data_IF_400044377900
#
_entry.id   IF_400044377900
#
_cell.length_a   1.000
_cell.length_b   1.000
_cell.length_c   1.000
_cell.angle_alpha   90.00
_cell.angle_beta   90.00
_cell.angle_gamma   90.00
#
_symmetry.space_group_name_H-M   'P 1'
#
loop_
_entity.id
_entity.type
_entity.pdbx_description
1 polymer ?
#
# COMPACT_ATOMS: atom_id res chain seq x y z
N UNK A 1 19.20 -26.53 13.87
CA UNK A 1 19.29 -26.36 12.47
C UNK A 1 19.68 -25.18 12.32
N UNK A 2 21.13 -25.12 11.30
CA UNK A 2 21.92 -24.09 11.70
C UNK A 2 21.22 -23.39 10.44
N UNK A 3 21.32 -21.76 11.03
CA UNK A 3 20.55 -20.40 10.98
C UNK A 3 21.48 -20.16 9.63
N UNK A 4 22.60 -20.25 9.34
CA UNK A 4 23.38 -20.19 8.28
C UNK A 4 23.12 -20.78 7.00
N UNK A 5 22.19 -22.32 7.26
CA UNK A 5 21.15 -23.25 6.02
C UNK A 5 19.87 -22.38 5.79
N UNK A 6 18.89 -22.41 6.40
CA UNK A 6 18.25 -21.63 6.39
C UNK A 6 18.40 -20.18 5.37
N UNK A 7 19.66 -19.24 5.90
CA UNK A 7 19.55 -18.32 4.43
C UNK A 7 20.01 -18.30 3.60
N UNK A 8 20.57 -19.60 3.50
CA UNK A 8 21.40 -20.13 2.26
C UNK A 8 19.94 -20.56 1.56
N UNK A 9 19.09 -20.74 2.04
CA UNK A 9 17.79 -21.57 1.35
C UNK A 9 16.54 -20.60 0.75
N UNK A 10 16.98 -19.64 1.64
CA UNK A 10 15.66 -18.07 1.34
C UNK A 10 16.78 -17.63 -0.20
N UNK A 11 18.10 -17.51 0.14
CA UNK A 11 19.00 -16.71 -0.95
C UNK A 11 18.68 -17.39 -2.17
N UNK A 12 18.84 -18.41 -1.87
CA UNK A 12 18.78 -19.37 -3.65
C UNK A 12 17.35 -19.63 -3.87
N UNK A 13 16.48 -19.73 -3.14
CA UNK A 13 14.55 -19.42 -3.60
C UNK A 13 14.59 -17.94 -4.05
N UNK A 14 14.97 -16.58 -3.46
CA UNK A 14 15.04 -15.49 -4.32
C UNK A 14 15.75 -14.95 -5.73
N UNK A 15 17.18 -16.25 -5.65
CA UNK A 15 18.21 -16.21 -7.15
C UNK A 15 17.08 -17.21 -8.16
N UNK A 16 16.28 -17.89 -7.59
CA UNK A 16 15.81 -18.78 -8.73
C UNK A 16 14.64 -18.14 -8.84
N UNK A 17 13.30 -17.49 -8.34
CA UNK A 17 12.18 -16.47 -8.61
C UNK A 17 13.14 -16.04 -9.33
N UNK A 18 14.27 -14.72 -9.15
CA UNK A 18 14.62 -13.80 -10.38
C UNK A 18 14.78 -14.67 -11.55
N UNK A 19 15.61 -16.31 -11.40
CA UNK A 19 15.83 -16.41 -12.48
C UNK A 19 14.88 -17.80 -13.51
N UNK A 20 13.66 -17.62 -12.70
CA UNK A 20 12.59 -18.76 -13.25
C UNK A 20 11.88 -17.57 -13.92
N UNK A 21 11.66 -16.53 -13.06
CA UNK A 21 10.27 -15.64 -13.93
C UNK A 21 11.26 -14.69 -14.84
N UNK A 22 12.49 -14.60 -15.58
CA UNK A 22 12.93 -14.03 -15.93
C UNK A 22 13.73 -15.02 -17.38
N UNK A 23 13.01 -15.37 -18.26
CA UNK A 23 13.66 -16.02 -19.20
C UNK A 23 15.01 -15.07 -19.91
N UNK A 24 16.50 -15.15 -19.79
CA UNK A 24 17.47 -14.13 -20.07
C UNK A 24 17.56 -13.51 -21.16
N UNK A 25 16.95 -12.67 -21.07
CA UNK A 25 16.81 -11.68 -22.25
C UNK A 25 17.51 -10.45 -21.43
N UNK A 26 18.36 -9.77 -22.07
CA UNK A 26 18.50 -8.30 -21.72
C UNK A 26 17.43 -7.30 -21.50
N UNK A 27 16.89 -8.05 -21.15
CA UNK A 27 15.46 -7.00 -20.89
C UNK A 27 15.16 -5.83 -20.10
N UNK A 28 16.21 -5.24 -19.54
CA UNK A 28 16.44 -4.22 -18.70
C UNK A 28 16.69 -2.56 -19.03
N UNK A 29 16.96 -2.78 -20.42
CA UNK A 29 16.75 -1.66 -21.47
C UNK A 29 15.77 -1.46 -21.81
N UNK A 30 14.78 -2.55 -22.93
CA UNK A 30 14.45 -2.59 -23.75
C UNK A 30 12.59 -2.34 -23.40
N UNK A 31 12.51 -3.02 -22.58
CA UNK A 31 11.13 -3.24 -22.16
C UNK A 31 10.37 -1.75 -21.23
N UNK A 32 9.56 -0.94 -21.66
CA UNK A 32 8.75 -0.20 -21.30
C UNK A 32 7.37 -0.17 -21.34
N UNK A 33 7.13 0.48 -20.11
CA UNK A 33 5.27 -0.21 -20.06
C UNK A 33 4.43 1.77 -20.77
N UNK A 34 3.58 1.00 -21.77
CA UNK A 34 2.78 2.56 -22.05
C UNK A 34 2.07 3.12 -21.07
N UNK A 35 1.15 3.76 -21.55
CA UNK A 35 0.28 4.40 -20.77
C UNK A 35 -0.75 3.49 -21.12
N UNK A 36 -1.43 2.99 -21.85
CA UNK A 36 -2.22 1.79 -21.94
C UNK A 36 -2.27 0.30 -20.93
N UNK A 37 -0.86 -0.31 -20.85
CA UNK A 37 -0.24 -0.98 -20.32
C UNK A 37 -0.26 -1.02 -18.67
N UNK A 38 0.13 0.90 -18.26
CA UNK A 38 0.06 0.84 -17.10
C UNK A 38 -1.08 1.23 -16.64
N UNK A 39 -2.40 1.61 -17.12
CA UNK A 39 -3.56 1.93 -17.07
C UNK A 39 -4.37 0.59 -16.49
N UNK A 40 -3.82 -0.25 -18.21
CA UNK A 40 -4.52 -2.27 -17.77
C UNK A 40 -4.16 -2.61 -16.20
N UNK A 41 -2.42 -2.18 -16.16
CA UNK A 41 -2.52 -2.37 -14.60
C UNK A 41 -3.13 -2.21 -13.22
N UNK A 42 -2.76 -1.33 -13.61
CA UNK A 42 -3.90 -0.51 -12.36
C UNK A 42 -5.44 -0.72 -11.98
N UNK A 43 -5.96 -1.17 -12.93
CA UNK A 43 -7.38 -1.57 -13.42
C UNK A 43 -7.52 -2.93 -12.82
N UNK A 44 -6.65 -4.24 -13.26
CA UNK A 44 -6.88 -5.27 -13.22
C UNK A 44 -6.48 -5.78 -11.90
N UNK A 45 -4.72 -5.25 -11.72
CA UNK A 45 -3.81 -5.67 -10.20
C UNK A 45 -4.25 -4.76 -9.35
N UNK A 46 -4.51 -3.39 -9.65
CA UNK A 46 -4.92 -2.73 -8.00
C UNK A 46 -6.38 -2.44 -7.98
N UNK A 47 -6.95 -2.93 -9.18
CA UNK A 47 -8.19 -2.42 -8.93
C UNK A 47 -8.72 -1.17 -8.98
N UNK A 48 -7.89 -0.13 -9.28
CA UNK A 48 -8.23 1.15 -9.47
C UNK A 48 -8.21 1.76 -11.36
N UNK A 49 -9.08 2.37 -10.77
CA UNK A 49 -9.75 3.21 -12.15
C UNK A 49 -9.18 4.63 -12.38
N UNK A 50 -8.34 4.90 -12.72
CA UNK A 50 -7.55 6.02 -13.21
C UNK A 50 -7.91 6.28 -14.93
N UNK A 51 -8.41 7.62 -15.04
CA UNK A 51 -8.25 8.52 -16.27
C UNK A 51 -7.24 8.10 -16.99
N UNK A 52 -6.42 8.33 -18.04
CA UNK A 52 -5.83 9.02 -19.20
C UNK A 52 -4.62 9.48 -18.49
N UNK A 53 -5.26 10.89 -18.24
CA UNK A 53 -4.32 12.03 -18.12
C UNK A 53 -3.79 11.46 -16.31
N UNK A 54 -4.47 11.08 -15.37
CA UNK A 54 -3.82 10.59 -13.87
C UNK A 54 -2.78 9.65 -14.01
N UNK A 55 -2.94 8.61 -15.01
CA UNK A 55 -2.05 7.63 -15.53
C UNK A 55 -0.33 8.41 -16.24
N UNK A 56 -0.89 9.17 -16.92
CA UNK A 56 0.26 10.12 -17.56
C UNK A 56 0.97 10.72 -16.14
N UNK A 57 0.12 11.52 -15.01
CA UNK A 57 0.85 12.00 -14.09
C UNK A 57 1.43 11.34 -13.79
N UNK A 58 1.11 9.60 -12.92
CA UNK A 58 1.81 9.02 -12.81
C UNK A 58 3.51 8.90 -13.06
N UNK A 59 3.13 7.96 -15.00
CA UNK A 59 4.21 7.79 -15.09
C UNK A 59 5.18 9.18 -14.91
N UNK A 60 4.73 10.52 -15.09
CA UNK A 60 5.53 11.65 -14.96
C UNK A 60 6.42 11.97 -13.67
N UNK A 61 5.59 11.24 -12.50
CA UNK A 61 5.95 11.50 -11.39
C UNK A 61 7.48 10.30 -10.75
N UNK A 62 6.98 9.22 -11.28
CA UNK A 62 7.32 7.90 -10.76
C UNK A 62 8.97 7.41 -12.02
N UNK A 63 8.59 8.45 -13.72
CA UNK A 63 9.85 7.30 -14.24
C UNK A 63 10.92 8.52 -14.01
N UNK A 64 12.73 8.17 -14.15
CA UNK A 64 13.23 8.76 -13.57
C UNK A 64 14.21 9.64 -14.84
N UNK A 65 14.07 8.38 -15.93
CA UNK A 65 14.58 9.11 -17.72
C UNK A 65 13.75 9.80 -17.73
N UNK A 66 14.07 11.12 -18.19
CA UNK A 66 13.74 12.31 -18.82
C UNK A 66 12.92 12.00 -20.54
N UNK A 67 13.83 11.31 -21.10
CA UNK A 67 13.52 10.70 -22.52
C UNK A 67 12.24 9.61 -22.38
N UNK A 68 12.24 9.19 -21.66
CA UNK A 68 11.13 8.00 -21.39
C UNK A 68 10.14 8.91 -20.40
N UNK A 69 9.83 9.73 -19.93
CA UNK A 69 9.33 10.60 -19.47
C UNK A 69 8.49 11.41 -20.53
N UNK A 70 8.68 11.88 -21.36
CA UNK A 70 8.83 12.86 -22.27
C UNK A 70 7.51 11.90 -23.45
N UNK A 71 8.09 10.34 -23.45
CA UNK A 71 7.34 9.76 -24.22
C UNK A 71 5.84 8.74 -23.50
N UNK A 72 5.96 9.30 -22.31
CA UNK A 72 4.81 9.03 -21.15
C UNK A 72 5.23 7.02 -21.37
N UNK A 73 6.08 6.75 -21.36
CA UNK A 73 6.87 5.54 -21.09
C UNK A 73 7.29 5.29 -19.56
N UNK A 74 7.05 4.08 -18.97
CA UNK A 74 7.47 3.55 -17.68
C UNK A 74 8.77 2.90 -17.41
N UNK A 75 10.21 3.16 -17.12
CA UNK A 75 10.99 1.89 -17.22
C UNK A 75 10.43 0.87 -16.28
N UNK A 76 11.35 -0.44 -15.98
CA UNK A 76 11.14 -0.85 -14.77
C UNK A 76 11.49 -0.28 -13.73
N UNK A 77 12.18 0.85 -13.48
CA UNK A 77 12.63 1.21 -12.32
C UNK A 77 12.39 2.33 -12.12
N UNK A 78 11.52 3.16 -12.62
CA UNK A 78 10.01 3.99 -12.77
C UNK A 78 8.78 2.88 -12.01
N UNK A 79 8.67 1.80 -12.75
CA UNK A 79 7.67 1.23 -11.81
C UNK A 79 7.82 0.71 -10.50
N UNK A 80 9.13 0.11 -10.44
CA UNK A 80 9.40 0.00 -9.10
C UNK A 80 9.26 0.99 -8.07
N UNK A 81 9.98 2.13 -8.07
CA UNK A 81 8.96 3.22 -7.74
C UNK A 81 7.94 3.97 -7.38
N UNK A 82 6.80 3.29 -8.39
CA UNK A 82 5.66 3.60 -8.28
C UNK A 82 5.11 2.61 -7.31
N UNK A 83 5.19 1.62 -7.10
CA UNK A 83 5.34 -0.07 -6.36
C UNK A 83 5.68 0.33 -4.54
N UNK A 84 6.76 1.51 -4.51
CA UNK A 84 7.51 1.81 -3.42
C UNK A 84 6.95 3.31 -2.78
N UNK A 85 6.62 4.01 -3.55
CA UNK A 85 5.64 5.50 -3.07
C UNK A 85 5.22 4.96 -1.88
N UNK A 86 5.50 6.25 -0.70
CA UNK A 86 5.17 6.26 0.54
C UNK A 86 3.79 7.03 -0.02
N UNK A 87 2.84 6.87 -1.04
CA UNK A 87 1.68 7.89 -0.89
C UNK A 87 0.40 6.48 -2.15
N UNK A 88 1.71 5.43 -2.32
CA UNK A 88 0.99 4.11 -3.00
C UNK A 88 0.52 3.57 -1.19
N UNK A 89 -0.48 3.80 0.08
CA UNK A 89 -0.67 3.20 0.54
C UNK A 89 -2.03 2.09 0.42
N UNK A 90 -1.80 1.13 0.99
CA UNK A 90 -2.46 -0.59 0.96
C UNK A 90 -4.07 0.35 1.37
N UNK A 91 -4.15 0.86 2.44
CA UNK A 91 -5.10 1.72 3.05
C UNK A 91 -5.15 2.92 2.53
N UNK A 92 -6.24 3.77 1.99
CA UNK A 92 -6.19 5.13 1.99
C UNK A 92 -7.21 6.08 2.92
N UNK A 93 -6.69 6.15 3.84
CA UNK A 93 -7.90 6.90 4.65
C UNK A 93 -8.41 7.96 4.89
N UNK A 94 -8.07 8.74 3.51
CA UNK A 94 -9.28 9.92 3.04
C UNK A 94 -10.49 9.57 2.84
N UNK A 95 -10.55 8.51 2.24
CA UNK A 95 -12.17 7.80 2.09
C UNK A 95 -12.72 7.33 3.57
N UNK A 96 -12.15 7.59 4.69
CA UNK A 96 -12.87 7.55 5.46
C UNK A 96 -13.91 9.02 6.09
N UNK A 97 -13.91 9.89 5.81
CA UNK A 97 -14.55 10.91 6.05
C UNK A 97 -16.14 10.43 6.37
N UNK A 98 -16.60 10.47 7.35
CA UNK A 98 -17.86 9.91 7.99
C UNK A 98 -19.10 10.58 7.36
N UNK A 99 -19.58 9.90 6.15
CA UNK A 99 -20.79 10.18 5.34
C UNK A 99 -21.62 10.49 6.36
N UNK A 100 -22.30 11.91 6.35
CA UNK A 100 -23.20 12.42 7.54
C UNK A 100 -24.74 12.02 6.85
N UNK A 101 -24.87 11.46 5.34
CA UNK A 101 -25.95 11.00 5.17
C UNK A 101 -26.44 9.65 5.15
N UNK A 102 -25.52 9.06 5.92
CA UNK A 102 -25.17 7.44 6.35
C UNK A 102 -25.58 7.64 7.94
N UNK A 103 -25.70 8.62 8.65
CA UNK A 103 -26.13 9.07 10.32
C UNK A 103 -27.63 9.84 10.76
N UNK A 104 -28.09 9.09 9.81
CA UNK A 104 -29.89 9.52 9.58
C UNK A 104 -30.54 8.11 10.76
N UNK A 105 -30.21 6.90 10.79
CA UNK A 105 -30.72 5.77 11.06
C UNK A 105 -30.66 5.73 12.63
N UNK A 106 -32.20 4.83 13.08
CA UNK A 106 -32.01 4.89 14.94
C UNK A 106 -30.39 4.14 15.00
N UNK A 107 -30.14 4.74 16.49
CA UNK A 107 -28.49 4.64 17.01
C UNK A 107 -28.41 2.82 16.96
N UNK A 108 -29.52 2.22 16.98
CA UNK A 108 -29.42 0.68 17.60
C UNK A 108 -28.92 0.06 15.95
N UNK A 109 -28.76 0.93 14.59
CA UNK A 109 -28.15 0.50 13.32
C UNK A 109 -26.80 0.42 13.54
N UNK A 110 -25.81 1.61 14.48
CA UNK A 110 -24.75 1.29 14.11
C UNK A 110 -23.89 0.55 15.17
N UNK A 111 -22.58 0.09 14.67
CA UNK A 111 -21.46 -0.10 16.02
C UNK A 111 -20.75 1.10 16.34
N UNK A 112 -21.03 1.23 17.69
CA UNK A 112 -20.56 2.12 18.82
C UNK A 112 -19.14 1.38 19.72
N UNK A 113 -18.37 1.92 19.20
CA UNK A 113 -16.62 1.79 20.01
C UNK A 113 -16.94 1.97 21.58
N UNK A 114 -16.93 1.02 22.46
CA UNK A 114 -17.41 1.01 23.77
C UNK A 114 -15.82 0.58 24.57
N UNK A 115 -15.73 1.34 25.75
CA UNK A 115 -14.50 0.92 26.51
C UNK A 115 -15.13 0.50 28.00
N UNK A 116 -14.70 -1.08 28.30
CA UNK A 116 -15.43 -1.17 30.00
C UNK A 116 -14.13 -0.70 30.53
N UNK A 117 -14.37 -0.03 31.70
CA UNK A 117 -13.40 0.19 32.97
C UNK A 117 -12.47 1.16 32.69
N UNK A 118 -12.93 2.28 31.65
CA UNK A 118 -12.29 3.11 30.66
C UNK A 118 -10.86 3.63 31.92
N UNK A 119 -11.64 3.99 33.39
CA UNK A 119 -10.22 4.52 34.46
C UNK A 119 -9.21 3.27 35.25
N UNK A 120 -9.27 2.48 34.06
CA UNK A 120 -8.02 1.37 34.38
C UNK A 120 -7.00 1.68 33.65
N UNK A 121 -5.77 1.96 33.90
CA UNK A 121 -4.53 1.18 33.11
C UNK A 121 -4.21 0.22 32.67
N UNK A 122 -5.00 -0.43 33.44
CA UNK A 122 -4.04 -1.69 33.82
C UNK A 122 -4.62 -3.22 34.21
N UNK A 123 -4.66 -4.19 34.85
CA UNK A 123 -4.89 -5.05 35.63
C UNK A 123 -5.92 -5.16 36.74
N UNK A 124 -7.30 -5.47 36.32
CA UNK A 124 -8.21 -5.44 36.84
C UNK A 124 -8.07 -5.21 38.33
N UNK A 125 -7.13 -6.39 38.95
CA UNK A 125 -7.06 -6.52 40.58
C UNK A 125 -6.15 -5.76 40.95
N UNK A 126 -5.12 -5.47 40.62
CA UNK A 126 -3.60 -4.65 40.87
C UNK A 126 -3.75 -3.18 40.35
N UNK A 127 -4.40 -2.57 39.62
CA UNK A 127 -4.03 -0.98 38.92
C UNK A 127 -5.04 -0.43 39.48
N UNK A 128 -3.93 0.94 38.61
CA UNK A 128 -4.47 2.31 39.76
C UNK A 128 -5.63 2.91 38.67
N UNK A 129 -6.66 3.70 39.88
CA UNK A 129 -7.39 4.50 38.76
C UNK A 129 -7.07 5.62 38.44
N UNK A 130 -6.96 5.93 37.05
CA UNK A 130 -5.94 7.49 36.25
C UNK A 130 -7.87 8.14 36.08
N UNK A 131 -7.78 9.69 36.30
CA UNK A 131 -8.29 10.14 35.76
C UNK A 131 -8.37 10.64 33.72
N UNK A 132 -6.76 10.80 33.74
CA UNK A 132 -6.60 10.75 32.21
C UNK A 132 -6.88 9.70 30.98
N UNK A 133 -6.97 8.27 31.74
CA UNK A 133 -7.13 7.45 30.99
C UNK A 133 -9.19 7.42 30.30
N UNK A 134 -9.45 8.81 30.99
CA UNK A 134 -11.05 8.69 30.16
C UNK A 134 -11.04 10.17 29.48
N UNK A 135 -9.68 10.99 29.73
CA UNK A 135 -9.43 12.04 28.64
C UNK A 135 -8.90 11.11 27.05
N UNK A 136 -8.41 9.76 27.02
CA UNK A 136 -7.75 9.31 25.98
C UNK A 136 -8.58 8.26 25.46
N UNK A 137 -10.13 8.20 25.86
CA UNK A 137 -10.43 7.31 25.20
C UNK A 137 -12.21 8.01 24.52
N UNK A 138 -11.93 9.89 24.70
CA UNK A 138 -12.81 10.31 23.67
C UNK A 138 -11.95 11.01 23.04
#
# INVERSE_FOLDING_TARGET
MDNTQHKKICDALAAASIVTNCAGVDTSKTLVLGVEEFQRFLEEQQGERRSEQEVISLIRRHEPDAELRAKNCLSFEGFARYLMDKCNYVFVPETLEPDPNTMNQPLSHYFIASSHNTYLTGHQLKANHLLNCIARSY
#
